data_IF_423537775384
#
_entry.id   IF_423537775384
#
_cell.length_a   1.000
_cell.length_b   1.000
_cell.length_c   1.000
_cell.angle_alpha   90.00
_cell.angle_beta   90.00
_cell.angle_gamma   90.00
#
_symmetry.space_group_name_H-M   'P 1'
#
loop_
_entity.id
_entity.type
_entity.pdbx_description
1 polymer ?
#
# COMPACT_ATOMS: atom_id res chain seq x y z
N UNK A 1 73.60 27.65 -7.32
CA UNK A 1 73.25 26.01 -7.71
C UNK A 1 72.66 26.42 -9.16
N UNK A 2 72.74 25.57 -10.16
CA UNK A 2 72.59 25.59 -11.28
C UNK A 2 70.94 24.69 -11.36
N UNK A 3 70.04 25.38 -12.33
CA UNK A 3 68.59 24.58 -12.33
C UNK A 3 68.27 23.22 -12.76
N UNK A 4 69.06 22.66 -13.72
CA UNK A 4 69.45 22.02 -14.21
C UNK A 4 69.76 20.91 -13.27
N UNK A 5 70.47 20.98 -12.50
CA UNK A 5 71.51 19.79 -11.02
C UNK A 5 70.00 19.40 -9.88
N UNK A 6 69.12 20.96 -9.88
CA UNK A 6 68.23 20.61 -9.10
C UNK A 6 66.75 19.80 -9.72
N UNK A 7 66.75 20.05 -10.98
CA UNK A 7 65.22 18.84 -11.79
C UNK A 7 65.96 17.84 -11.82
N UNK A 8 67.17 17.58 -12.20
CA UNK A 8 67.35 15.93 -12.22
C UNK A 8 67.40 15.39 -10.80
N UNK A 9 67.74 15.90 -9.89
CA UNK A 9 67.16 16.12 -7.81
C UNK A 9 66.08 15.70 -8.18
N UNK A 10 65.02 16.65 -8.41
CA UNK A 10 63.46 16.15 -8.48
C UNK A 10 63.04 14.98 -8.81
N UNK A 11 63.78 14.30 -10.01
CA UNK A 11 63.67 13.27 -11.34
C UNK A 11 64.57 12.30 -10.44
N UNK A 12 65.09 12.34 -9.55
CA UNK A 12 65.58 11.07 -8.86
C UNK A 12 67.00 10.35 -9.58
N UNK A 13 67.17 11.03 -10.66
CA UNK A 13 68.60 11.20 -11.23
C UNK A 13 69.99 11.33 -10.92
N UNK A 14 70.27 12.00 -9.84
CA UNK A 14 71.51 12.39 -9.09
C UNK A 14 72.13 11.80 -8.62
N UNK A 15 73.34 11.14 -8.59
CA UNK A 15 74.29 10.15 -7.73
C UNK A 15 74.17 11.03 -6.10
N UNK A 16 74.73 9.91 -5.51
CA UNK A 16 74.48 10.20 -4.07
C UNK A 16 75.59 11.69 -3.01
N UNK A 17 76.09 11.87 -3.92
CA UNK A 17 77.25 13.00 -3.76
C UNK A 17 77.08 14.35 -4.00
N UNK A 18 76.32 14.26 -5.51
CA UNK A 18 75.76 15.48 -6.19
C UNK A 18 74.27 15.51 -4.75
N UNK A 19 73.47 14.74 -4.48
CA UNK A 19 72.64 14.74 -3.66
C UNK A 19 72.56 15.14 -2.19
N UNK A 20 73.78 14.87 -1.79
CA UNK A 20 74.48 15.42 -0.71
C UNK A 20 74.77 17.36 -0.73
N UNK A 21 75.36 17.41 -1.56
CA UNK A 21 76.00 18.95 -1.84
C UNK A 21 74.62 19.71 -2.27
N UNK A 22 73.46 18.98 -2.61
CA UNK A 22 72.23 19.71 -2.75
C UNK A 22 71.72 20.27 -1.28
N UNK A 23 71.73 19.35 -0.60
CA UNK A 23 71.39 19.14 0.84
C UNK A 23 72.19 20.19 1.55
N UNK A 24 73.50 19.96 1.07
CA UNK A 24 74.26 21.25 2.32
C UNK A 24 74.14 22.62 1.64
N UNK A 25 73.92 23.10 0.69
CA UNK A 25 73.74 24.07 -0.21
C UNK A 25 72.24 24.76 0.34
N UNK A 26 71.03 23.90 0.12
CA UNK A 26 69.67 24.37 0.89
C UNK A 26 69.98 24.90 2.35
N UNK A 27 70.41 23.98 3.26
CA UNK A 27 70.51 24.28 4.72
C UNK A 27 71.70 25.23 4.90
N UNK A 28 73.01 25.69 3.83
CA UNK A 28 73.73 27.01 3.82
C UNK A 28 72.81 28.18 4.35
N UNK A 29 71.74 28.50 4.01
CA UNK A 29 70.63 29.79 3.44
C UNK A 29 69.37 29.45 3.36
N UNK A 30 68.62 30.25 4.23
CA UNK A 30 67.21 30.07 4.03
C UNK A 30 66.79 30.74 2.48
N UNK A 31 67.52 31.74 2.13
CA UNK A 31 66.96 31.98 0.65
C UNK A 31 67.36 30.83 -0.04
N UNK A 32 68.34 30.06 -0.11
CA UNK A 32 68.79 28.91 -0.91
C UNK A 32 67.41 27.78 -0.57
N UNK A 33 66.82 27.77 0.55
CA UNK A 33 65.66 27.07 1.16
C UNK A 33 64.57 27.45 0.05
N UNK A 34 64.12 28.75 0.59
CA UNK A 34 62.70 29.27 -0.86
C UNK A 34 63.45 29.01 -2.48
N UNK A 35 64.26 29.41 -2.96
CA UNK A 35 64.91 29.02 -4.19
C UNK A 35 64.59 27.56 -4.27
N UNK A 36 64.86 26.44 -3.55
CA UNK A 36 65.13 24.83 -3.54
C UNK A 36 62.93 24.86 -3.60
N UNK A 37 62.40 25.42 -2.86
CA UNK A 37 61.00 25.29 -2.92
C UNK A 37 60.39 25.65 -3.92
N UNK A 38 60.71 26.75 -4.44
CA UNK A 38 60.03 27.40 -5.51
C UNK A 38 60.41 26.37 -6.96
N UNK A 39 61.84 26.10 -6.99
CA UNK A 39 62.14 24.97 -7.90
C UNK A 39 61.15 23.60 -8.16
N UNK A 40 61.21 23.09 -7.03
CA UNK A 40 60.64 22.26 -6.54
C UNK A 40 58.97 22.18 -7.26
N UNK A 41 58.28 23.34 -6.22
CA UNK A 41 56.81 23.46 -7.20
C UNK A 41 56.29 23.69 -8.17
N UNK A 42 57.79 24.30 -9.20
CA UNK A 42 57.85 24.19 -10.56
C UNK A 42 57.56 23.34 -11.30
N UNK A 43 58.87 22.18 -10.89
CA UNK A 43 59.00 20.70 -11.30
C UNK A 43 57.76 19.99 -11.31
N UNK A 44 57.05 20.32 -9.90
CA UNK A 44 55.51 19.11 -9.57
C UNK A 44 54.57 19.64 -10.69
N UNK A 45 54.27 20.88 -10.68
CA UNK A 45 53.38 21.68 -11.79
C UNK A 45 53.46 20.68 -13.37
N UNK A 46 54.62 21.08 -13.88
CA UNK A 46 55.28 20.12 -14.76
C UNK A 46 55.07 19.24 -15.30
N UNK A 47 55.32 18.59 -14.11
CA UNK A 47 54.85 16.98 -13.69
C UNK A 47 53.38 16.57 -13.83
N UNK A 48 52.53 17.44 -13.55
CA UNK A 48 51.42 16.93 -13.32
C UNK A 48 50.32 17.20 -14.75
N UNK A 49 51.22 18.31 -15.81
CA UNK A 49 50.64 18.20 -16.59
C UNK A 49 50.99 17.47 -17.83
N UNK A 50 52.23 16.91 -17.45
CA UNK A 50 52.50 15.63 -18.29
C UNK A 50 51.46 14.62 -18.23
N UNK A 51 51.14 13.93 -16.89
CA UNK A 51 50.48 12.97 -16.36
C UNK A 51 48.83 13.46 -16.87
N UNK A 52 48.45 14.49 -17.28
CA UNK A 52 46.87 14.82 -17.70
C UNK A 52 46.82 14.24 -19.43
N UNK A 53 48.02 13.95 -20.00
CA UNK A 53 47.54 13.08 -21.47
C UNK A 53 47.85 11.42 -21.06
N UNK A 54 47.98 10.96 -20.63
CA UNK A 54 46.80 9.38 -20.10
C UNK A 54 45.87 9.20 -19.66
N UNK A 55 44.91 9.94 -20.74
CA UNK A 55 43.52 9.62 -21.44
C UNK A 55 42.82 8.68 -20.07
N UNK A 56 42.47 9.14 -18.81
CA UNK A 56 41.04 8.01 -18.77
C UNK A 56 40.13 8.27 -20.16
N UNK A 57 41.02 7.34 -20.77
CA UNK A 57 39.58 6.52 -21.53
C UNK A 57 38.82 5.36 -20.86
N UNK A 58 37.83 6.41 -20.03
CA UNK A 58 36.67 5.49 -19.64
C UNK A 58 36.43 4.63 -21.19
N UNK A 59 36.82 3.69 -20.93
CA UNK A 59 36.69 2.29 -22.42
C UNK A 59 34.51 2.60 -21.90
N UNK A 60 34.63 3.21 -22.98
CA UNK A 60 33.09 3.19 -23.08
C UNK A 60 32.99 2.01 -23.73
N UNK A 61 33.40 -0.04 -23.20
CA UNK A 61 32.67 -0.79 -24.17
C UNK A 61 31.85 -0.22 -25.47
N UNK A 62 31.99 0.07 -26.37
CA UNK A 62 31.15 0.27 -27.00
C UNK A 62 30.08 -0.54 -26.92
N UNK A 63 29.02 -0.97 -26.67
CA UNK A 63 27.77 -2.06 -26.66
C UNK A 63 27.62 -2.67 -27.93
N UNK A 64 28.23 -3.10 -28.12
CA UNK A 64 27.78 -4.44 -29.39
C UNK A 64 26.87 -4.18 -29.99
N UNK A 65 26.57 -3.49 -31.74
CA UNK A 65 25.55 -3.74 -32.12
C UNK A 65 24.04 -4.45 -31.67
N UNK A 66 24.49 -5.87 -31.75
CA UNK A 66 24.09 -6.40 -31.05
C UNK A 66 23.00 -6.60 -29.97
N UNK A 67 23.38 -5.99 -29.18
CA UNK A 67 23.19 -5.76 -27.45
C UNK A 67 21.91 -4.71 -27.77
N UNK A 68 22.49 -3.39 -29.01
CA UNK A 68 22.10 -2.24 -28.70
C UNK A 68 20.32 -2.56 -29.38
N UNK A 69 19.93 -3.42 -30.11
CA UNK A 69 19.31 -4.22 -30.77
C UNK A 69 18.09 -4.83 -29.55
N UNK A 70 18.68 -5.42 -28.87
CA UNK A 70 17.93 -6.31 -28.01
C UNK A 70 17.57 -5.54 -26.84
N UNK A 71 18.42 -4.54 -26.41
CA UNK A 71 18.02 -3.34 -25.44
C UNK A 71 16.58 -2.56 -26.26
N UNK A 72 16.40 -2.31 -27.42
CA UNK A 72 15.40 -1.65 -28.02
C UNK A 72 14.49 -2.65 -28.07
N UNK A 73 14.33 -3.68 -28.36
CA UNK A 73 13.46 -4.68 -28.13
C UNK A 73 12.86 -5.18 -26.89
N UNK A 74 13.40 -5.46 -26.11
CA UNK A 74 13.65 -5.03 -24.29
C UNK A 74 12.79 -3.84 -24.10
N UNK A 75 13.21 -3.22 -24.36
CA UNK A 75 12.43 -1.65 -24.31
C UNK A 75 10.94 -1.20 -24.57
N UNK A 76 10.94 -1.92 -25.91
CA UNK A 76 9.17 -2.03 -26.19
C UNK A 76 8.52 -2.82 -25.42
N UNK A 77 9.19 -4.20 -25.35
CA UNK A 77 8.04 -5.39 -24.26
C UNK A 77 7.91 -4.55 -22.69
N UNK A 78 8.85 -4.05 -22.34
CA UNK A 78 8.78 -3.68 -20.85
C UNK A 78 7.59 -2.84 -20.95
N UNK A 79 7.21 -2.00 -22.08
CA UNK A 79 6.48 -0.47 -22.15
C UNK A 79 5.15 -1.58 -22.39
N UNK A 80 5.25 -1.73 -23.42
CA UNK A 80 3.86 -3.06 -23.77
C UNK A 80 3.52 -4.07 -22.55
N UNK A 81 3.95 -4.62 -21.32
CA UNK A 81 3.49 -4.85 -20.26
C UNK A 81 3.48 -4.03 -19.19
N UNK A 82 4.27 -2.78 -19.38
CA UNK A 82 4.24 -1.93 -18.13
C UNK A 82 2.25 -0.94 -18.55
N UNK A 83 2.10 -1.06 -19.94
CA UNK A 83 0.27 -0.40 -20.87
C UNK A 83 -0.48 -1.44 -20.45
N UNK A 84 -0.03 -2.56 -20.77
CA UNK A 84 -0.82 -3.71 -20.14
C UNK A 84 -1.18 -3.99 -18.80
N UNK A 85 -0.24 -3.92 -17.69
CA UNK A 85 -0.37 -3.97 -16.09
C UNK A 85 -1.50 -2.39 -15.93
N UNK A 86 -1.04 -1.41 -16.32
CA UNK A 86 -1.32 -0.15 -16.16
C UNK A 86 -3.40 -0.14 -16.41
N UNK A 87 -3.16 -0.56 -17.76
CA UNK A 87 -4.84 -0.86 -18.67
C UNK A 87 -5.44 -1.97 -17.76
N UNK A 88 -5.19 -2.87 -17.30
CA UNK A 88 -5.71 -3.76 -16.12
C UNK A 88 -6.23 -3.54 -14.75
N UNK A 89 -5.12 -2.55 -14.24
CA UNK A 89 -5.32 -1.65 -13.08
C UNK A 89 -6.69 -0.76 -13.42
N UNK A 90 -6.46 -0.03 -14.08
CA UNK A 90 -7.69 0.56 -14.21
C UNK A 90 -8.60 0.13 -14.64
N UNK A 91 -9.19 -1.04 -15.43
CA UNK A 91 -10.07 -1.67 -16.19
C UNK A 91 -10.91 -2.05 -14.74
N UNK A 92 -10.24 -2.64 -13.59
CA UNK A 92 -10.71 -3.33 -12.26
C UNK A 92 -10.85 -2.53 -11.59
N UNK A 93 -10.49 -1.52 -11.49
CA UNK A 93 -11.31 -0.05 -10.48
C UNK A 93 -12.34 0.45 -11.28
N UNK A 94 -12.29 0.58 -12.20
CA UNK A 94 -13.72 1.23 -13.24
C UNK A 94 -14.64 0.41 -13.51
N UNK A 95 -14.90 -1.31 -13.53
CA UNK A 95 -15.64 -2.29 -13.70
C UNK A 95 -17.07 -1.54 -12.95
N UNK A 96 -18.30 -0.76 -14.09
CA UNK A 96 -19.19 -0.99 -13.40
C UNK A 96 -20.62 -2.37 -13.04
N UNK A 97 -20.11 -2.26 -11.78
CA UNK A 97 -20.75 -3.62 -10.81
C UNK A 97 -21.97 -3.81 -10.86
N UNK A 98 -22.89 -4.46 -12.11
CA UNK A 98 -24.14 -4.63 -11.94
C UNK A 98 -24.58 -4.81 -10.91
N UNK A 99 -25.80 -3.79 -10.05
CA UNK A 99 -26.30 -4.06 -8.94
C UNK A 99 -27.58 -4.77 -8.92
N UNK A 100 -27.79 -6.07 -8.03
CA UNK A 100 -28.96 -6.60 -7.82
C UNK A 100 -29.24 -5.86 -6.64
N UNK A 101 -30.96 -5.19 -6.62
CA UNK A 101 -31.94 -4.88 -5.88
C UNK A 101 -33.11 -5.72 -5.52
N UNK A 102 -32.96 -6.00 -4.10
CA UNK A 102 -34.22 -6.53 -3.61
C UNK A 102 -35.21 -6.20 -2.51
N UNK A 103 -36.26 -5.73 -2.54
CA UNK A 103 -36.96 -5.06 -2.08
C UNK A 103 -38.77 -5.58 -1.32
N UNK A 104 -38.43 -5.62 -0.14
CA UNK A 104 -39.43 -6.92 0.56
C UNK A 104 -40.10 -5.87 1.07
N UNK A 105 -42.00 -5.80 0.68
CA UNK A 105 -42.71 -4.75 0.98
C UNK A 105 -43.25 -5.09 2.39
N UNK A 106 -44.36 -4.29 3.14
CA UNK A 106 -44.66 -3.75 4.40
C UNK A 106 -45.19 -5.28 4.46
N UNK A 107 -45.25 -6.28 5.70
CA UNK A 107 -45.84 -7.64 6.42
C UNK A 107 -45.35 -8.91 5.60
N UNK A 108 -44.24 -8.29 4.69
CA UNK A 108 -43.75 -9.60 4.18
C UNK A 108 -41.69 -9.83 4.78
N UNK A 109 -42.12 -10.86 4.71
CA UNK A 109 -40.01 -10.91 5.00
C UNK A 109 -39.84 -12.35 3.43
N UNK A 110 -38.53 -11.93 2.98
CA UNK A 110 -37.88 -13.15 2.40
C UNK A 110 -36.52 -13.50 3.09
N UNK A 111 -35.74 -14.63 1.87
CA UNK A 111 -34.90 -15.33 2.03
C UNK A 111 -34.20 -15.00 1.40
N UNK A 112 -33.11 -14.92 1.05
CA UNK A 112 -31.49 -14.76 -0.19
C UNK A 112 -30.44 -15.50 0.04
N UNK A 113 -30.35 -15.75 -0.87
CA UNK A 113 -28.54 -16.56 -1.32
C UNK A 113 -27.88 -15.72 -1.81
N UNK A 114 -26.69 -14.99 -1.50
CA UNK A 114 -25.99 -14.16 -2.23
C UNK A 114 -24.98 -14.83 -3.08
N UNK A 115 -24.20 -14.52 -3.93
CA UNK A 115 -23.39 -15.11 -4.84
C UNK A 115 -22.19 -15.64 -4.04
N UNK A 116 -22.01 -15.26 -2.76
CA UNK A 116 -21.09 -15.62 -2.09
C UNK A 116 -20.90 -17.10 -1.50
N UNK A 117 -22.64 -17.27 -1.06
CA UNK A 117 -23.19 -18.17 -0.22
C UNK A 117 -23.77 -17.71 1.03
N UNK A 118 -23.55 -16.22 1.51
CA UNK A 118 -24.39 -15.99 2.63
C UNK A 118 -25.46 -15.81 2.27
N UNK A 119 -26.21 -15.92 3.77
CA UNK A 119 -27.90 -16.21 3.78
C UNK A 119 -28.05 -15.37 4.87
N UNK A 120 -29.36 -14.39 3.58
CA UNK A 120 -29.50 -13.06 4.10
C UNK A 120 -31.55 -12.92 4.32
N UNK A 121 -31.77 -12.91 5.11
CA UNK A 121 -33.29 -12.64 6.02
C UNK A 121 -33.57 -11.88 6.09
N UNK A 122 -34.20 -10.84 5.45
CA UNK A 122 -35.12 -9.48 4.90
C UNK A 122 -36.14 -9.26 5.78
N UNK A 123 -36.49 -8.13 6.71
CA UNK A 123 -37.74 -7.99 7.13
C UNK A 123 -38.73 -6.83 6.65
N UNK A 124 -39.91 -7.01 6.63
CA UNK A 124 -40.58 -6.06 5.93
C UNK A 124 -40.19 -4.54 5.93
N UNK A 125 -40.26 -3.75 4.48
CA UNK A 125 -39.76 -2.58 4.06
C UNK A 125 -38.25 -2.72 4.53
N UNK A 126 -37.59 -3.59 3.73
CA UNK A 126 -36.64 -3.40 3.57
C UNK A 126 -36.15 -3.52 2.37
N UNK A 127 -34.87 -2.92 1.67
CA UNK A 127 -34.16 -3.26 0.26
C UNK A 127 -32.75 -3.17 0.87
N UNK A 128 -32.35 -4.45 -0.04
CA UNK A 128 -30.56 -4.84 0.09
C UNK A 128 -30.29 -4.67 -1.05
N UNK A 129 -29.26 -4.24 -1.45
CA UNK A 129 -28.34 -4.22 -3.27
C UNK A 129 -27.16 -4.84 -2.53
N UNK A 130 -26.72 -5.69 -3.69
CA UNK A 130 -26.19 -6.33 -3.52
C UNK A 130 -25.30 -6.74 -5.21
N UNK A 131 -23.69 -6.80 -5.14
CA UNK A 131 -23.47 -6.41 -6.60
C UNK A 131 -23.19 -8.34 -7.45
N UNK A 132 -23.81 -8.19 -8.46
CA UNK A 132 -23.87 -9.98 -9.74
C UNK A 132 -22.67 -10.49 -8.62
N UNK A 133 -21.57 -9.60 -8.75
CA UNK A 133 -20.40 -10.71 -8.22
C UNK A 133 -19.23 -9.47 -7.46
N UNK A 134 -19.10 -10.53 -6.35
CA UNK A 134 -17.95 -9.58 -5.08
C UNK A 134 -16.82 -9.40 -5.83
N UNK A 135 -16.41 -8.76 -5.29
CA UNK A 135 -14.89 -8.38 -5.49
C UNK A 135 -13.65 -9.21 -4.65
N UNK A 136 -13.05 -9.29 -4.91
CA UNK A 136 -12.04 -10.42 -5.02
C UNK A 136 -11.08 -9.66 -3.13
N UNK A 137 -11.04 -8.29 -3.03
CA UNK A 137 -10.98 -7.48 -1.80
C UNK A 137 -11.73 -6.83 -0.83
N UNK A 138 -13.22 -7.30 -1.68
CA UNK A 138 -14.51 -7.38 -0.34
C UNK A 138 -15.50 -7.42 -0.88
N UNK A 139 -16.46 -7.56 -0.02
CA UNK A 139 -17.85 -8.11 -0.15
C UNK A 139 -18.71 -7.09 0.39
N UNK A 140 -19.54 -6.02 -0.52
CA UNK A 140 -20.06 -4.94 0.26
C UNK A 140 -21.36 -5.33 -0.32
N UNK A 141 -22.56 -4.56 0.53
CA UNK A 141 -23.60 -4.82 0.53
C UNK A 141 -24.43 -3.59 0.97
N UNK A 142 -25.88 -3.36 0.29
CA UNK A 142 -26.13 -1.32 0.89
C UNK A 142 -27.14 -2.27 2.00
N UNK A 143 -27.96 -1.89 2.54
CA UNK A 143 -29.29 -2.55 3.35
C UNK A 143 -29.54 -1.05 4.14
N UNK A 144 -31.08 -1.01 3.66
CA UNK A 144 -31.99 0.06 3.97
C UNK A 144 -33.12 -1.01 5.04
N UNK A 145 -33.27 -0.99 6.03
CA UNK A 145 -34.11 -1.33 6.82
C UNK A 145 -33.53 -2.46 7.54
N UNK A 146 -34.37 -3.62 7.83
CA UNK A 146 -33.79 -4.93 8.88
C UNK A 146 -33.29 -6.43 8.46
N UNK A 147 -32.05 -6.77 8.68
CA UNK A 147 -31.68 -8.11 8.10
C UNK A 147 -30.92 -8.67 8.89
N UNK A 148 -31.01 -10.09 9.01
CA UNK A 148 -30.40 -11.43 9.90
C UNK A 148 -29.39 -11.60 8.54
N UNK A 149 -27.92 -11.57 8.77
CA UNK A 149 -27.05 -11.83 8.10
C UNK A 149 -26.29 -13.46 8.59
N UNK A 150 -26.17 -14.97 7.76
CA UNK A 150 -25.19 -15.84 7.72
C UNK A 150 -24.33 -16.00 7.19
N UNK A 151 -23.00 -15.12 7.94
CA UNK A 151 -22.28 -14.75 6.42
C UNK A 151 -20.97 -15.85 6.00
N UNK A 152 -20.74 -15.90 5.55
CA UNK A 152 -20.16 -17.14 4.87
C UNK A 152 -18.80 -17.16 5.34
N UNK A 153 -17.95 -17.68 6.37
CA UNK A 153 -16.48 -17.40 6.01
C UNK A 153 -15.41 -17.40 5.20
N UNK A 154 -14.89 -16.03 5.24
CA UNK A 154 -13.55 -16.03 4.05
C UNK A 154 -12.99 -14.89 5.04
N UNK A 155 -11.56 -15.53 5.72
CA UNK A 155 -10.62 -14.45 6.06
C UNK A 155 -9.58 -13.39 5.47
N UNK A 156 -10.00 -13.55 4.15
CA UNK A 156 -9.07 -12.47 3.42
C UNK A 156 -9.89 -11.34 2.77
N UNK A 157 -11.30 -11.77 2.61
CA UNK A 157 -12.04 -10.81 1.89
C UNK A 157 -13.35 -10.59 2.86
N UNK A 158 -13.11 -9.15 3.47
CA UNK A 158 -13.99 -8.89 4.72
C UNK A 158 -15.54 -8.99 3.62
N UNK A 159 -16.78 -8.94 5.00
CA UNK A 159 -18.15 -8.75 4.37
C UNK A 159 -18.17 -7.46 4.79
N UNK A 160 -19.00 -6.47 4.21
CA UNK A 160 -19.41 -5.18 4.87
C UNK A 160 -21.33 -5.13 4.25
N UNK A 161 -21.44 -4.77 5.52
CA UNK A 161 -22.75 -4.28 5.05
C UNK A 161 -23.28 -2.56 5.45
N UNK A 162 -23.07 -1.86 4.85
CA UNK A 162 -23.10 -0.23 4.21
C UNK A 162 -24.63 0.02 4.40
N UNK A 163 -24.70 0.94 5.64
CA UNK A 163 -26.12 1.62 5.72
C UNK A 163 -25.86 2.83 5.76
N UNK A 164 -27.20 3.45 6.08
CA UNK A 164 -26.56 5.34 5.72
C UNK A 164 -25.82 5.99 6.23
N UNK A 165 -26.13 5.28 7.71
CA UNK A 165 -24.78 6.07 8.91
C UNK A 165 -23.87 4.88 9.30
N UNK A 166 -23.56 3.74 8.63
CA UNK A 166 -22.43 2.91 9.63
C UNK A 166 -22.42 1.88 8.67
N UNK A 167 -20.79 1.58 8.85
CA UNK A 167 -20.51 0.32 7.86
C UNK A 167 -20.52 -1.09 8.90
N UNK A 168 -20.75 -2.13 8.76
CA UNK A 168 -20.46 -3.11 9.76
C UNK A 168 -19.37 -4.08 8.93
N UNK A 169 -18.74 -4.43 9.57
CA UNK A 169 -17.21 -5.21 8.55
C UNK A 169 -17.43 -6.93 9.71
N UNK A 170 -17.55 -7.69 8.77
CA UNK A 170 -17.13 -8.85 9.16
C UNK A 170 -16.64 -9.82 8.30
N UNK A 171 -16.11 -11.54 9.31
CA UNK A 171 -15.24 -11.97 8.40
C UNK A 171 -16.28 -13.61 8.03
N UNK A 172 -17.05 -13.89 9.10
CA UNK A 172 -17.70 -14.85 9.08
C UNK A 172 -18.65 -14.76 10.25
N UNK A 173 -19.90 -14.66 10.03
CA UNK A 173 -20.56 -14.24 11.28
C UNK A 173 -22.02 -14.35 11.17
N UNK A 174 -22.72 -14.36 12.39
CA UNK A 174 -24.45 -14.44 12.66
C UNK A 174 -24.63 -13.08 13.27
N UNK A 175 -25.90 -12.10 12.59
CA UNK A 175 -25.91 -10.92 13.28
C UNK A 175 -26.89 -10.52 12.85
N UNK A 176 -27.37 -9.71 13.36
CA UNK A 176 -28.55 -8.78 13.01
C UNK A 176 -28.41 -7.07 12.81
N UNK A 177 -28.86 -6.87 11.42
CA UNK A 177 -28.93 -5.29 11.51
C UNK A 177 -30.28 -4.81 11.27
N UNK A 178 -30.77 -3.48 12.16
CA UNK A 178 -31.87 -2.75 12.29
C UNK A 178 -31.11 -1.62 12.19
N UNK A 179 -31.83 -1.07 10.86
CA UNK A 179 -31.16 0.63 10.16
C UNK A 179 -32.36 1.04 9.17
N UNK A 180 -33.43 1.16 9.86
CA UNK A 180 -34.86 1.65 8.87
C UNK A 180 -34.01 3.15 8.32
N UNK A 181 -34.46 3.61 7.55
CA UNK A 181 -34.02 5.49 7.23
C UNK A 181 -34.47 6.31 8.13
N UNK A 182 -36.12 6.03 8.29
CA UNK A 182 -36.79 6.48 8.99
C UNK A 182 -36.97 6.06 10.70
N UNK A 183 -35.93 5.86 11.21
CA UNK A 183 -35.97 5.49 12.75
C UNK A 183 -34.13 6.39 12.53
N UNK A 184 -34.28 7.02 13.80
CA UNK A 184 -33.02 8.02 14.79
C UNK A 184 -32.38 6.37 15.17
N UNK A 185 -32.84 5.60 15.73
CA UNK A 185 -32.09 4.28 15.93
C UNK A 185 -31.35 3.48 14.88
N UNK A 186 -30.27 2.84 15.35
CA UNK A 186 -29.54 2.05 14.55
C UNK A 186 -28.92 0.95 15.54
N UNK A 187 -29.62 -0.44 15.50
CA UNK A 187 -29.05 -1.20 16.38
C UNK A 187 -28.31 -2.73 15.74
N UNK A 188 -27.37 -3.05 16.08
CA UNK A 188 -26.47 -4.44 15.26
C UNK A 188 -26.74 -5.06 16.16
N UNK A 189 -26.99 -6.60 16.81
CA UNK A 189 -26.81 -7.63 17.36
C UNK A 189 -25.80 -8.98 17.15
N UNK A 190 -25.06 -9.04 17.64
CA UNK A 190 -23.92 -10.66 17.32
C UNK A 190 -24.25 -11.56 17.57
N UNK A 191 -24.60 -12.83 17.14
CA UNK A 191 -25.05 -13.87 18.18
C UNK A 191 -23.58 -14.88 17.69
N UNK A 192 -22.32 -14.47 16.34
CA UNK A 192 -21.83 -15.89 16.59
C UNK A 192 -20.21 -15.02 15.76
N UNK A 193 -19.46 -15.18 16.33
CA UNK A 193 -18.01 -14.28 15.58
C UNK A 193 -17.45 -13.11 16.22
N UNK A 194 -17.83 -11.82 14.79
CA UNK A 194 -16.95 -10.92 15.49
C UNK A 194 -17.30 -9.60 14.45
N UNK A 195 -17.80 -8.47 15.31
CA UNK A 195 -18.30 -7.55 14.01
C UNK A 195 -17.53 -6.36 14.36
N UNK A 196 -17.12 -5.43 13.62
CA UNK A 196 -16.60 -4.24 13.98
C UNK A 196 -17.89 -3.46 12.78
N UNK A 197 -18.17 -2.34 14.04
CA UNK A 197 -19.09 -1.11 13.56
C UNK A 197 -18.15 0.06 13.51
N UNK A 198 -18.51 0.57 12.29
CA UNK A 198 -17.78 2.13 12.35
C UNK A 198 -18.43 3.31 11.65
N UNK A 199 -18.82 4.38 12.36
CA UNK A 199 -19.26 5.38 11.72
C UNK A 199 -19.31 6.16 10.16
N UNK A 200 -19.60 6.25 9.43
CA UNK A 200 -19.30 6.80 7.87
C UNK A 200 -19.27 8.38 8.12
N UNK A 201 -19.96 8.91 9.15
CA UNK A 201 -19.39 10.53 9.65
C UNK A 201 -18.69 10.92 10.86
N UNK A 202 -18.27 10.51 10.91
CA UNK A 202 -17.28 9.65 12.51
C UNK A 202 -16.25 8.47 12.68
N UNK A 203 -15.13 8.64 11.65
CA UNK A 203 -14.34 6.83 11.67
C UNK A 203 -13.43 6.79 13.02
N UNK A 204 -13.35 7.39 13.84
CA UNK A 204 -12.63 7.43 14.69
C UNK A 204 -13.99 6.75 15.98
N UNK A 205 -14.94 6.64 15.81
CA UNK A 205 -16.34 6.08 16.41
C UNK A 205 -16.22 5.21 15.75
N UNK A 206 -15.98 3.72 16.53
CA UNK A 206 -15.21 2.48 15.90
C UNK A 206 -15.12 1.80 16.83
N UNK A 207 -16.27 0.58 16.56
CA UNK A 207 -16.64 -0.66 18.31
C UNK A 207 -16.44 -2.05 17.36
N UNK A 208 -15.93 -3.14 18.48
CA UNK A 208 -16.20 -4.59 18.20
C UNK A 208 -16.46 -4.73 18.76
N UNK A 209 -17.80 -5.62 18.28
CA UNK A 209 -18.48 -6.56 19.22
C UNK A 209 -17.89 -7.76 19.28
N UNK A 210 -18.11 -8.60 20.81
CA UNK A 210 -18.51 -10.05 20.93
C UNK A 210 -19.34 -10.49 20.95
N UNK A 211 -19.86 -11.83 20.96
CA UNK A 211 -20.86 -13.25 20.78
C UNK A 211 -21.52 -12.27 22.09
N UNK A 212 -23.10 -11.98 21.99
CA UNK A 212 -24.18 -12.16 22.70
C UNK A 212 -23.90 -10.38 23.44
N UNK A 213 -23.49 -9.94 22.25
CA UNK A 213 -23.46 -8.01 22.36
C UNK A 213 -24.02 -7.01 21.59
N UNK A 214 -24.74 -6.14 21.20
CA UNK A 214 -25.38 -5.22 20.78
C UNK A 214 -24.68 -4.01 20.46
N UNK A 215 -24.44 -3.01 19.73
CA UNK A 215 -24.72 -2.18 19.53
C UNK A 215 -25.76 -1.32 19.16
N UNK A 216 -26.13 0.11 19.62
CA UNK A 216 -26.81 0.81 19.31
C UNK A 216 -26.23 2.42 19.61
N UNK A 217 -27.23 3.31 18.93
CA UNK A 217 -26.91 4.72 18.99
C UNK A 217 -27.49 5.45 20.22
N UNK A 218 -26.68 5.76 21.05
CA UNK A 218 -27.35 6.36 22.28
C UNK A 218 -26.50 7.85 22.37
N UNK A 219 -27.66 9.12 22.37
CA UNK A 219 -26.96 10.11 22.70
C UNK A 219 -25.89 10.54 21.16
N UNK A 220 -25.99 9.99 19.99
CA UNK A 220 -25.25 10.13 19.15
C UNK A 220 -24.18 9.35 18.71
N UNK A 221 -24.11 8.86 19.88
CA UNK A 221 -22.76 8.08 20.25
C UNK A 221 -23.25 6.62 19.80
N UNK A 222 -22.26 5.83 19.12
CA UNK A 222 -22.21 3.72 19.51
C UNK A 222 -22.09 3.50 20.87
N UNK A 223 -22.52 3.01 21.56
CA UNK A 223 -22.68 2.24 22.85
C UNK A 223 -23.36 0.80 22.44
N UNK A 224 -22.15 0.16 23.82
CA UNK A 224 -22.32 -1.34 23.70
C UNK A 224 -22.89 -1.83 24.66
N UNK A 225 -24.16 -2.99 24.38
CA UNK A 225 -24.24 -3.51 26.07
C UNK A 225 -25.16 -4.89 25.30
N UNK A 226 -25.01 -5.61 26.65
CA UNK A 226 -25.33 -7.56 26.62
C UNK A 226 -26.71 -7.84 26.11
N UNK A 227 -26.72 -8.44 25.60
CA UNK A 227 -27.85 -9.13 25.37
C UNK A 227 -28.05 -10.46 26.02
N UNK A 228 -29.33 -10.70 26.95
CA UNK A 228 -29.16 -11.80 27.49
C UNK A 228 -30.53 -12.94 27.14
N UNK A 229 -30.68 -12.67 26.06
CA UNK A 229 -31.92 -12.92 25.20
C UNK A 229 -32.36 -12.97 23.79
N UNK A 230 -31.82 -14.26 23.42
CA UNK A 230 -32.00 -14.40 21.54
C UNK A 230 -33.08 -14.66 20.67
N UNK A 231 -34.15 -14.66 21.77
CA UNK A 231 -35.80 -15.45 21.16
C UNK A 231 -36.33 -14.32 20.13
N UNK A 232 -36.31 -12.79 19.90
CA UNK A 232 -36.81 -12.19 19.45
C UNK A 232 -36.02 -12.49 17.94
N UNK A 233 -34.79 -12.51 17.78
CA UNK A 233 -33.76 -13.08 16.82
C UNK A 233 -34.22 -13.75 15.79
N UNK A 234 -34.45 -14.99 16.79
CA UNK A 234 -34.40 -16.57 16.46
C UNK A 234 -35.93 -16.54 15.65
N UNK A 235 -36.92 -16.19 16.35
CA UNK A 235 -38.29 -16.30 15.86
C UNK A 235 -38.63 -15.52 14.74
N UNK A 236 -38.07 -14.10 14.39
CA UNK A 236 -38.09 -14.32 13.06
C UNK A 236 -37.53 -14.74 11.62
N UNK A 237 -36.50 -15.78 11.88
CA UNK A 237 -36.03 -17.10 11.66
C UNK A 237 -36.85 -18.53 11.41
N UNK A 238 -37.68 -18.69 12.45
CA UNK A 238 -38.48 -20.14 12.84
C UNK A 238 -39.46 -20.01 11.84
N UNK A 239 -40.35 -18.60 11.80
CA UNK A 239 -41.51 -19.31 11.29
C UNK A 239 -41.17 -18.90 9.44
N UNK A 240 -40.39 -18.75 8.76
CA UNK A 240 -40.17 -19.12 7.53
C UNK A 240 -39.45 -20.42 7.21
N UNK A 241 -39.20 -21.50 7.73
CA UNK A 241 -38.90 -22.72 7.85
C UNK A 241 -40.13 -23.75 8.22
N UNK A 242 -41.19 -23.70 8.38
CA UNK A 242 -42.33 -24.60 8.34
C UNK A 242 -43.58 -24.20 6.84
N UNK A 243 -43.30 -25.07 5.94
CA UNK A 243 -44.05 -24.99 4.91
C UNK A 243 -45.45 -25.09 5.40
N UNK A 244 -46.05 -24.52 5.37
CA UNK A 244 -47.61 -25.05 5.51
C UNK A 244 -47.92 -25.85 4.84
N UNK A 245 -48.68 -26.65 4.97
CA UNK A 245 -49.38 -28.28 4.87
C UNK A 245 -50.29 -27.78 4.41
#
# INVERSE_FOLDING_TARGET
MEKEKLHRFFAGTTSIQEGMDIRAWMEASEENKRIFYKERKLFDALMVHDDQTTNNCISTKRIPKIIRQWLKIASVIILTLTINYLYQKYKSENEVIAMNTVSVPAGQRTNITLPDGTNVWLNARTTLQYPVTFSQKQRTVFLKGEAYFDVTKKKKTPFIVRTDKYDIEVLGTQFDVDAYPDQTAFETTLMKGSVKVTSQYFPEQTITLKPHHKAYVKDGQLAVTKVNDFTPYRLSLIHISEPTR
#
